data_IF_817455439979
#
_entry.id   IF_817455439979
#
_cell.length_a   1.000
_cell.length_b   1.000
_cell.length_c   1.000
_cell.angle_alpha   90.00
_cell.angle_beta   90.00
_cell.angle_gamma   90.00
#
_symmetry.space_group_name_H-M   'P 1'
#
loop_
_entity.id
_entity.type
_entity.pdbx_description
1 polymer ?
#
# COMPACT_ATOMS: atom_id res chain seq x y z
N UNK A 1 -30.14 -9.51 38.58
CA UNK A 1 -30.20 -10.62 37.35
C UNK A 1 -29.25 -10.09 36.61
N UNK A 2 -28.18 -11.19 36.15
CA UNK A 2 -27.10 -10.55 35.13
C UNK A 2 -27.23 -10.46 33.80
N UNK A 3 -26.99 -9.62 33.22
CA UNK A 3 -27.08 -9.38 31.88
C UNK A 3 -25.65 -9.71 30.94
N UNK A 4 -25.54 -10.39 29.97
CA UNK A 4 -24.58 -10.69 29.09
C UNK A 4 -24.68 -9.49 27.90
N UNK A 5 -23.97 -8.66 27.68
CA UNK A 5 -23.46 -7.64 26.87
C UNK A 5 -22.07 -8.00 25.92
N UNK A 6 -22.06 -7.85 24.54
CA UNK A 6 -20.61 -7.72 23.99
C UNK A 6 -20.53 -6.48 23.41
N UNK A 7 -19.08 -6.02 23.11
CA UNK A 7 -18.94 -4.51 22.67
C UNK A 7 -17.43 -4.64 22.17
N UNK A 8 -16.89 -3.93 21.18
CA UNK A 8 -15.56 -3.34 20.84
C UNK A 8 -15.04 -2.17 20.53
N UNK A 9 -14.61 -2.20 21.68
CA UNK A 9 -13.35 -0.60 22.38
C UNK A 9 -12.15 -0.72 21.38
N UNK A 10 -11.94 -1.33 21.02
CA UNK A 10 -10.20 -1.79 20.28
C UNK A 10 -9.63 -2.56 19.80
N UNK A 11 -10.80 -3.49 18.55
CA UNK A 11 -10.71 -4.74 17.74
C UNK A 11 -11.03 -6.21 18.67
N UNK A 12 -11.32 -5.80 20.13
CA UNK A 12 -11.85 -7.08 20.51
C UNK A 12 -13.03 -7.03 20.97
N UNK A 13 -13.55 -8.09 20.95
CA UNK A 13 -14.96 -8.39 21.80
C UNK A 13 -14.87 -8.38 23.27
N UNK A 14 -15.73 -7.39 24.16
CA UNK A 14 -15.50 -7.74 25.33
C UNK A 14 -17.53 -8.46 25.39
N UNK A 15 -17.02 -9.45 26.90
CA UNK A 15 -18.31 -9.47 27.72
C UNK A 15 -18.68 -8.84 28.89
N UNK A 16 -19.91 -8.15 28.92
CA UNK A 16 -19.95 -7.38 29.67
C UNK A 16 -21.06 -8.59 30.91
N UNK A 17 -21.26 -9.10 32.23
CA UNK A 17 -21.58 -9.21 33.14
C UNK A 17 -22.00 -7.82 33.90
N UNK A 18 -23.67 -7.19 33.90
CA UNK A 18 -23.99 -6.41 34.17
C UNK A 18 -24.81 -6.72 35.72
N UNK A 19 -24.75 -6.89 37.08
CA UNK A 19 -25.72 -7.42 37.89
C UNK A 19 -26.31 -6.62 38.43
N UNK A 20 -27.62 -6.48 37.49
CA UNK A 20 -29.34 -5.44 37.96
C UNK A 20 -28.87 -5.41 39.61
N UNK A 21 -29.19 -4.04 40.08
CA UNK A 21 -29.54 -3.64 41.78
C UNK A 21 -28.16 -3.46 42.19
N UNK A 22 -26.73 -4.20 41.83
CA UNK A 22 -26.00 -3.93 42.43
C UNK A 22 -24.67 -3.15 41.68
N UNK A 23 -23.97 -2.63 42.20
CA UNK A 23 -22.53 -1.54 41.64
C UNK A 23 -21.77 -3.02 40.84
N UNK A 24 -21.51 -4.04 41.02
CA UNK A 24 -21.11 -5.08 39.91
C UNK A 24 -21.20 -4.81 38.93
N UNK A 25 -20.02 -4.92 38.11
CA UNK A 25 -20.32 -4.59 36.69
C UNK A 25 -18.55 -5.64 36.37
N UNK A 26 -18.62 -6.57 35.47
CA UNK A 26 -17.34 -7.49 35.34
C UNK A 26 -17.25 -7.30 33.70
N UNK A 27 -16.09 -7.25 33.07
CA UNK A 27 -15.72 -7.16 31.81
C UNK A 27 -14.58 -8.05 31.64
N UNK A 28 -15.11 -8.79 30.94
CA UNK A 28 -13.85 -9.82 30.32
C UNK A 28 -13.54 -9.89 28.83
N UNK A 29 -12.64 -9.99 28.64
CA UNK A 29 -12.08 -10.22 26.76
C UNK A 29 -12.56 -11.67 26.23
N UNK A 30 -13.19 -11.52 25.21
CA UNK A 30 -13.31 -12.72 24.27
C UNK A 30 -12.68 -12.82 23.46
N UNK A 31 -12.43 -13.98 22.82
CA UNK A 31 -12.25 -14.93 22.94
C UNK A 31 -11.22 -15.47 24.11
N UNK A 32 -11.28 -16.10 25.50
CA UNK A 32 -10.98 -16.74 26.65
C UNK A 32 -9.50 -17.06 26.13
N UNK A 33 -8.26 -16.60 27.26
CA UNK A 33 -6.77 -17.51 27.29
C UNK A 33 -6.02 -17.34 25.85
N UNK A 34 -6.49 -16.22 25.25
CA UNK A 34 -5.49 -15.57 24.03
C UNK A 34 -4.47 -14.70 25.11
N UNK A 35 -3.53 -14.40 24.34
CA UNK A 35 -2.36 -13.39 25.00
C UNK A 35 -2.87 -12.05 24.32
N UNK A 36 -2.86 -10.49 25.61
CA UNK A 36 -3.32 -9.38 25.58
C UNK A 36 -3.05 -8.86 24.06
N UNK A 37 -1.66 -9.66 23.47
CA UNK A 37 -1.29 -8.79 22.38
C UNK A 37 -1.77 -9.55 20.93
N UNK A 38 -2.48 -10.98 21.00
CA UNK A 38 -2.98 -11.51 20.38
C UNK A 38 -4.60 -10.31 19.27
N UNK A 39 -4.18 -10.85 18.25
CA UNK A 39 -5.75 -10.00 17.40
C UNK A 39 -7.18 -10.60 18.11
N UNK A 40 -7.35 -11.73 18.27
CA UNK A 40 -8.53 -11.98 18.07
C UNK A 40 -9.46 -12.21 17.55
N UNK A 41 -8.86 -12.44 16.00
CA UNK A 41 -9.30 -12.35 14.98
C UNK A 41 -10.58 -13.72 14.44
N UNK A 42 -10.24 -14.36 15.43
CA UNK A 42 -11.00 -16.01 15.31
C UNK A 42 -12.28 -16.02 15.68
N UNK A 43 -12.57 -14.72 16.74
CA UNK A 43 -14.01 -14.30 17.01
C UNK A 43 -14.68 -13.13 16.45
N UNK A 44 -15.64 -13.62 15.61
CA UNK A 44 -16.59 -12.62 15.23
C UNK A 44 -17.73 -13.54 14.60
N UNK A 45 -18.17 -14.10 15.52
CA UNK A 45 -19.80 -15.27 15.28
C UNK A 45 -20.62 -14.77 14.76
N UNK A 46 -21.48 -15.47 13.75
CA UNK A 46 -22.09 -14.78 12.30
C UNK A 46 -23.44 -15.45 13.53
N UNK A 47 -23.32 -16.01 14.61
CA UNK A 47 -24.93 -16.63 15.37
C UNK A 47 -24.85 -16.86 16.18
N UNK A 48 -25.56 -16.69 17.38
CA UNK A 48 -25.89 -16.94 18.58
C UNK A 48 -25.01 -18.47 19.24
N UNK A 49 -25.25 -19.31 17.86
CA UNK A 49 -24.84 -20.72 18.28
C UNK A 49 -22.99 -20.59 18.23
N UNK A 50 -22.59 -19.74 17.53
CA UNK A 50 -21.01 -19.31 16.94
C UNK A 50 -20.87 -18.56 18.32
N UNK A 51 -21.02 -17.62 18.98
CA UNK A 51 -20.62 -17.34 20.38
C UNK A 51 -20.76 -17.63 21.29
N UNK A 52 -21.89 -18.34 21.59
CA UNK A 52 -22.32 -19.22 23.00
C UNK A 52 -21.11 -19.87 23.32
N UNK A 53 -19.74 -21.00 23.36
CA UNK A 53 -18.90 -21.46 23.45
C UNK A 53 -18.29 -20.64 24.33
N UNK A 54 -18.17 -19.07 23.55
CA UNK A 54 -16.74 -17.99 24.11
C UNK A 54 -17.66 -17.47 25.37
N UNK A 55 -18.99 -16.78 25.11
CA UNK A 55 -19.51 -16.09 26.04
C UNK A 55 -20.14 -17.09 27.47
N UNK A 56 -19.99 -18.34 27.21
CA UNK A 56 -20.07 -19.74 28.37
C UNK A 56 -19.29 -19.41 29.30
N UNK A 57 -18.13 -19.81 28.75
CA UNK A 57 -16.99 -19.55 29.17
C UNK A 57 -16.21 -17.92 30.17
N UNK A 58 -16.77 -17.16 29.02
CA UNK A 58 -16.36 -15.94 29.81
C UNK A 58 -17.16 -15.73 30.93
N UNK A 59 -18.61 -15.97 30.97
CA UNK A 59 -19.32 -16.06 32.29
C UNK A 59 -19.02 -16.87 33.12
N UNK A 60 -18.56 -18.38 33.12
CA UNK A 60 -18.03 -19.08 34.03
C UNK A 60 -17.06 -18.58 35.01
N UNK A 61 -16.02 -17.82 34.17
CA UNK A 61 -14.69 -17.45 34.94
C UNK A 61 -15.12 -15.71 35.47
N UNK A 62 -16.37 -14.99 35.02
CA UNK A 62 -16.79 -13.83 35.53
C UNK A 62 -17.58 -14.46 36.88
N UNK A 63 -18.22 -15.50 36.81
CA UNK A 63 -19.13 -15.94 38.03
C UNK A 63 -18.28 -16.57 39.47
N UNK A 64 -16.96 -17.20 38.66
CA UNK A 64 -16.04 -17.85 39.34
C UNK A 64 -15.43 -16.66 40.92
N UNK A 65 -15.55 -15.61 40.08
CA UNK A 65 -15.08 -14.60 40.88
C UNK A 65 -15.73 -14.01 42.20
N UNK A 66 -17.20 -14.18 41.63
CA UNK A 66 -17.99 -13.39 42.79
C UNK A 66 -18.78 -14.93 43.50
N UNK A 67 -18.34 -14.37 44.83
CA UNK A 67 -19.03 -15.57 45.95
C UNK A 67 -20.22 -15.23 46.20
N UNK A 68 -20.87 -16.36 46.23
CA UNK A 68 -22.50 -16.47 47.28
C UNK A 68 -23.33 -15.94 46.44
N UNK A 69 -24.48 -15.54 45.97
CA UNK A 69 -25.21 -15.07 45.18
C UNK A 69 -26.10 -16.22 44.18
N UNK A 70 -27.59 -15.99 44.11
CA UNK A 70 -28.09 -17.00 43.12
C UNK A 70 -28.17 -16.10 41.65
N UNK A 71 -27.19 -16.54 41.19
CA UNK A 71 -27.30 -16.10 39.75
C UNK A 71 -28.41 -16.56 38.44
N UNK A 72 -29.07 -14.86 38.21
CA UNK A 72 -30.00 -15.38 36.82
C UNK A 72 -29.37 -14.45 36.20
N UNK A 73 -29.36 -15.25 34.58
CA UNK A 73 -28.43 -14.66 34.09
C UNK A 73 -29.56 -14.13 32.93
N UNK A 74 -29.68 -12.73 31.91
CA UNK A 74 -30.27 -12.41 31.44
C UNK A 74 -29.42 -12.01 29.64
N UNK A 75 -30.15 -12.11 28.80
CA UNK A 75 -30.11 -11.61 27.08
C UNK A 75 -31.22 -10.87 26.98
N UNK A 76 -31.03 -10.22 25.66
CA UNK A 76 -32.12 -9.47 25.09
C UNK A 76 -32.51 -9.78 23.73
N UNK A 77 -31.32 -11.46 23.48
CA UNK A 77 -32.07 -12.54 22.42
C UNK A 77 -32.36 -13.54 22.93
N UNK A 78 -33.49 -14.47 22.41
CA UNK A 78 -34.16 -15.22 22.71
C UNK A 78 -33.07 -16.74 22.33
N UNK A 79 -32.59 -16.61 21.11
CA UNK A 79 -31.88 -17.22 20.33
C UNK A 79 -30.10 -17.45 21.24
N UNK A 80 -29.77 -16.14 21.63
CA UNK A 80 -28.90 -16.31 22.81
C UNK A 80 -28.86 -16.86 24.07
N UNK A 81 -30.05 -16.50 24.07
CA UNK A 81 -30.47 -17.47 25.81
C UNK A 81 -30.71 -19.12 25.96
N UNK A 82 -31.29 -19.53 24.44
CA UNK A 82 -30.98 -21.04 23.92
C UNK A 82 -29.83 -21.55 23.49
N UNK A 83 -28.67 -20.78 22.95
CA UNK A 83 -27.45 -21.55 22.87
C UNK A 83 -26.39 -21.25 23.85
N UNK A 84 -26.50 -19.95 24.82
CA UNK A 84 -25.58 -19.62 25.59
C UNK A 84 -26.03 -21.11 27.07
N UNK A 85 -27.41 -21.18 26.96
CA UNK A 85 -27.69 -21.52 27.97
C UNK A 85 -27.86 -23.46 27.81
N UNK A 86 -27.53 -23.99 26.40
CA UNK A 86 -27.19 -25.14 26.07
C UNK A 86 -25.96 -25.47 26.25
N UNK A 87 -24.85 -24.07 26.08
CA UNK A 87 -23.81 -24.34 26.23
C UNK A 87 -22.89 -24.68 27.74
N UNK A 88 -23.40 -23.90 28.32
CA UNK A 88 -23.76 -24.42 30.09
C UNK A 88 -23.91 -25.80 30.39
N UNK A 89 -24.97 -26.32 29.49
CA UNK A 89 -25.51 -27.72 30.02
C UNK A 89 -24.42 -28.62 29.35
N UNK A 90 -23.70 -28.52 28.39
CA UNK A 90 -22.51 -29.13 27.65
C UNK A 90 -21.11 -29.23 28.53
N UNK A 91 -21.52 -28.09 29.11
CA UNK A 91 -19.65 -27.84 29.63
C UNK A 91 -20.08 -28.28 30.94
N UNK A 92 -21.23 -29.13 31.77
CA UNK A 92 -21.30 -29.57 32.82
C UNK A 92 -21.56 -28.61 34.25
N UNK A 93 -22.15 -27.46 33.77
CA UNK A 93 -22.31 -25.96 34.83
C UNK A 93 -23.29 -26.78 35.16
N UNK A 94 -23.13 -27.32 37.12
CA UNK A 94 -24.32 -28.12 37.89
C UNK A 94 -25.48 -27.07 38.36
N UNK A 95 -25.31 -25.80 38.11
CA UNK A 95 -26.19 -24.67 38.76
C UNK A 95 -27.54 -24.70 37.66
N UNK A 96 -28.25 -25.69 37.77
CA UNK A 96 -29.47 -25.61 36.59
C UNK A 96 -30.28 -24.01 35.95
N UNK A 97 -30.44 -23.30 37.03
CA UNK A 97 -30.41 -22.09 37.16
C UNK A 97 -29.70 -21.06 35.97
N UNK A 98 -28.49 -21.64 35.49
CA UNK A 98 -27.79 -20.72 35.10
C UNK A 98 -28.04 -21.68 33.49
N UNK A 99 -28.69 -22.49 33.21
CA UNK A 99 -29.06 -23.19 32.14
C UNK A 99 -30.17 -22.18 31.43
N UNK A 100 -31.02 -21.57 32.28
CA UNK A 100 -32.42 -20.69 32.03
C UNK A 100 -31.86 -19.42 31.94
N UNK A 101 -31.20 -19.29 31.08
CA UNK A 101 -31.21 -17.59 30.79
C UNK A 101 -32.15 -16.67 30.82
N UNK A 102 -32.89 -15.82 31.33
CA UNK A 102 -33.84 -14.82 30.66
C UNK A 102 -33.66 -13.78 29.30
N UNK A 103 -35.11 -13.87 29.00
CA UNK A 103 -34.77 -13.10 27.99
C UNK A 103 -36.04 -11.98 29.08
N UNK A 104 -34.69 -10.17 28.59
CA UNK A 104 -35.27 -9.16 29.14
C UNK A 104 -36.04 -8.50 28.19
N UNK A 105 -37.19 -8.48 28.66
CA UNK A 105 -38.01 -7.25 27.70
C UNK A 105 -37.48 -5.90 28.07
N UNK A 106 -36.82 -5.51 28.87
CA UNK A 106 -36.40 -4.37 29.00
C UNK A 106 -34.91 -3.60 28.60
N UNK A 107 -34.99 -3.40 27.08
CA UNK A 107 -34.05 -3.21 26.24
C UNK A 107 -32.95 -1.72 27.05
N UNK A 108 -33.71 -1.05 27.34
CA UNK A 108 -33.44 0.14 28.01
C UNK A 108 -32.63 0.28 29.09
N UNK A 109 -33.06 -0.79 30.34
CA UNK A 109 -32.26 -0.70 31.94
C UNK A 109 -31.30 -1.31 31.55
N UNK A 110 -30.59 -2.21 31.11
CA UNK A 110 -28.75 -2.80 30.89
C UNK A 110 -28.00 -1.77 30.17
N UNK A 111 -28.40 -1.11 29.45
CA UNK A 111 -28.02 -0.03 28.60
C UNK A 111 -27.66 1.05 29.27
N UNK A 112 -28.70 1.75 29.85
CA UNK A 112 -28.47 2.54 30.84
C UNK A 112 -27.49 2.65 32.04
N UNK A 113 -27.80 1.57 32.55
CA UNK A 113 -26.48 1.01 33.55
C UNK A 113 -25.13 0.91 33.05
N UNK A 114 -24.79 0.59 32.01
CA UNK A 114 -23.35 0.44 31.10
C UNK A 114 -23.17 1.71 30.71
N UNK A 115 -23.97 2.77 30.55
CA UNK A 115 -23.69 3.68 29.88
C UNK A 115 -23.41 4.32 31.27
N UNK A 116 -24.14 4.42 32.33
CA UNK A 116 -23.11 4.89 33.80
C UNK A 116 -22.05 4.93 33.92
N UNK A 117 -22.10 3.63 34.16
CA UNK A 117 -20.28 2.76 33.89
C UNK A 117 -19.38 3.65 33.51
N UNK A 118 -19.92 3.45 31.86
CA UNK A 118 -18.97 4.00 31.06
C UNK A 118 -18.81 5.72 31.29
N UNK A 119 -19.84 6.07 31.71
CA UNK A 119 -19.51 7.78 31.77
C UNK A 119 -18.63 8.02 32.90
N UNK A 120 -18.66 7.21 34.35
CA UNK A 120 -18.05 7.20 35.29
C UNK A 120 -16.58 7.02 35.22
N UNK A 121 -16.42 5.81 34.13
CA UNK A 121 -15.19 5.36 33.92
C UNK A 121 -14.14 6.45 33.12
N UNK A 122 -14.63 7.14 32.24
CA UNK A 122 -14.53 8.33 31.55
C UNK A 122 -13.88 9.63 32.32
N UNK A 123 -14.86 9.81 33.33
CA UNK A 123 -14.30 10.90 33.94
C UNK A 123 -13.15 10.69 34.91
N UNK A 124 -13.06 9.42 35.64
CA UNK A 124 -12.28 8.38 36.52
C UNK A 124 -10.78 8.75 35.44
N UNK A 125 -10.65 9.09 34.35
CA UNK A 125 -9.24 9.02 33.64
C UNK A 125 -9.19 10.24 32.74
N UNK A 126 -10.27 11.44 32.91
CA UNK A 126 -10.35 12.87 32.71
C UNK A 126 -10.40 12.83 30.98
N UNK A 127 -11.51 11.59 30.61
CA UNK A 127 -12.02 11.80 29.27
C UNK A 127 -13.42 12.18 29.25
N UNK A 128 -13.71 12.57 30.34
CA UNK A 128 -15.06 13.36 30.17
C UNK A 128 -15.26 14.58 29.25
N UNK A 129 -14.47 15.21 29.09
CA UNK A 129 -14.97 16.21 27.35
C UNK A 129 -15.27 15.68 26.29
N UNK A 130 -14.32 14.48 26.33
CA UNK A 130 -14.68 13.54 24.83
C UNK A 130 -16.00 13.16 24.86
N UNK A 131 -16.25 13.57 23.54
CA UNK A 131 -17.70 12.79 22.82
C UNK A 131 -17.49 11.18 22.78
N UNK A 132 -16.87 10.78 23.74
CA UNK A 132 -16.86 8.96 23.48
C UNK A 132 -18.38 8.43 24.25
N UNK A 133 -18.81 7.90 23.03
CA UNK A 133 -20.36 7.45 23.39
C UNK A 133 -20.13 5.96 24.05
N UNK A 134 -20.17 5.15 24.78
CA UNK A 134 -20.69 3.65 25.55
C UNK A 134 -20.56 2.82 23.89
N UNK A 135 -19.76 1.37 24.07
CA UNK A 135 -20.46 0.74 22.91
C UNK A 135 -21.53 -0.01 23.04
N UNK A 136 -22.07 0.38 21.51
CA UNK A 136 -23.43 -0.87 21.82
C UNK A 136 -22.86 -2.26 21.76
N UNK A 137 -24.36 -2.49 22.88
CA UNK A 137 -24.42 -3.84 22.72
C UNK A 137 -24.58 -4.43 21.19
N UNK A 138 -23.98 -5.71 21.07
CA UNK A 138 -23.41 -6.82 19.76
C UNK A 138 -24.77 -7.49 19.91
N UNK A 139 -25.84 -7.24 18.75
CA UNK A 139 -26.85 -8.09 18.51
C UNK A 139 -26.34 -9.15 17.46
N UNK A 140 -26.87 -10.21 18.16
CA UNK A 140 -26.48 -11.42 17.71
C UNK A 140 -27.52 -12.53 16.64
N UNK A 141 -28.89 -11.12 16.32
CA UNK A 141 -30.13 -11.26 15.60
C UNK A 141 -29.33 -12.22 14.09
N UNK A 142 -29.65 -13.32 13.61
CA UNK A 142 -29.59 -14.13 12.87
C UNK A 142 -30.09 -13.47 11.63
N UNK A 143 -28.92 -12.75 10.75
CA UNK A 143 -29.64 -11.85 9.13
C UNK A 143 -30.04 -13.28 8.43
N UNK A 144 -30.84 -12.88 7.90
CA UNK A 144 -31.42 -13.95 7.06
C UNK A 144 -30.31 -13.25 5.71
N UNK A 145 -29.37 -14.06 5.07
CA UNK A 145 -28.65 -13.47 4.13
C UNK A 145 -29.96 -13.34 2.97
N UNK A 146 -30.26 -12.42 2.58
CA UNK A 146 -31.00 -12.29 1.47
C UNK A 146 -29.93 -12.65 0.26
N UNK A 147 -30.06 -13.53 -0.58
CA UNK A 147 -29.61 -14.08 -1.68
C UNK A 147 -28.62 -14.09 -2.26
N UNK A 148 -28.06 -14.19 -3.87
CA UNK A 148 -27.17 -14.39 -4.27
C UNK A 148 -26.43 -13.24 -3.79
N UNK A 149 -24.92 -12.90 -3.62
CA UNK A 149 -24.70 -11.55 -3.77
C UNK A 149 -24.72 -10.44 -4.46
N UNK A 150 -25.07 -9.59 -4.29
CA UNK A 150 -25.36 -8.45 -5.45
C UNK A 150 -24.43 -7.68 -6.08
N UNK A 151 -23.35 -8.65 -6.19
CA UNK A 151 -22.43 -7.75 -7.07
C UNK A 151 -23.12 -6.37 -7.63
N UNK A 152 -23.26 -5.48 -7.57
CA UNK A 152 -24.38 -4.45 -8.35
C UNK A 152 -22.78 -4.87 -9.68
N UNK A 153 -23.47 -4.97 -10.89
CA UNK A 153 -23.19 -5.11 -12.55
C UNK A 153 -23.68 -4.28 -13.35
N UNK A 154 -24.03 -2.89 -12.38
CA UNK A 154 -24.65 -1.92 -14.05
C UNK A 154 -23.46 -1.70 -14.55
N UNK A 155 -22.59 -2.17 -15.04
CA UNK A 155 -21.86 -1.92 -16.81
C UNK A 155 -21.82 -2.68 -17.10
N UNK A 156 -22.72 -2.32 -18.28
CA UNK A 156 -23.62 -2.99 -19.25
C UNK A 156 -22.25 -2.83 -20.28
N UNK A 157 -21.23 -4.25 -20.30
CA UNK A 157 -20.11 -4.53 -20.77
C UNK A 157 -20.66 -5.84 -22.02
N UNK A 158 -21.61 -5.96 -22.97
CA UNK A 158 -21.59 -7.38 -23.33
C UNK A 158 -20.02 -8.00 -23.98
N UNK A 159 -19.57 -8.90 -23.24
CA UNK A 159 -18.61 -9.55 -23.10
C UNK A 159 -19.02 -11.35 -23.68
N UNK A 160 -18.22 -12.02 -24.24
CA UNK A 160 -18.68 -12.74 -24.98
C UNK A 160 -18.02 -14.29 -23.62
N UNK A 161 -19.44 -14.92 -23.29
CA UNK A 161 -19.64 -16.26 -22.68
C UNK A 161 -18.53 -16.50 -21.33
N UNK A 162 -17.89 -15.69 -21.14
CA UNK A 162 -17.03 -15.78 -19.81
C UNK A 162 -18.15 -16.04 -18.55
N UNK A 163 -18.15 -16.44 -17.58
CA UNK A 163 -18.92 -17.02 -16.78
C UNK A 163 -18.74 -15.52 -15.69
N UNK A 164 -19.94 -14.81 -15.40
CA UNK A 164 -19.64 -13.69 -14.28
C UNK A 164 -19.13 -14.08 -13.35
N UNK A 165 -19.21 -14.80 -12.66
CA UNK A 165 -18.76 -15.11 -11.28
C UNK A 165 -16.76 -15.34 -11.58
N UNK A 166 -16.41 -15.78 -12.36
CA UNK A 166 -14.76 -15.63 -13.03
C UNK A 166 -14.58 -13.53 -13.01
N UNK A 167 -15.21 -13.05 -13.33
CA UNK A 167 -14.68 -12.07 -13.70
C UNK A 167 -14.80 -11.49 -11.85
N UNK A 168 -16.12 -11.85 -11.41
CA UNK A 168 -16.54 -11.27 -9.92
C UNK A 168 -15.19 -11.96 -8.79
N UNK A 169 -14.42 -13.17 -9.43
CA UNK A 169 -13.28 -13.52 -8.46
C UNK A 169 -12.17 -12.47 -8.49
N UNK A 170 -11.51 -12.22 -10.28
CA UNK A 170 -10.60 -11.27 -10.43
C UNK A 170 -11.13 -10.00 -9.41
N UNK A 171 -12.15 -9.72 -9.76
CA UNK A 171 -12.44 -7.97 -9.19
C UNK A 171 -12.51 -8.04 -7.81
N UNK A 172 -12.72 -9.08 -7.19
CA UNK A 172 -12.88 -8.91 -5.49
C UNK A 172 -11.01 -9.30 -5.12
N UNK A 173 -10.39 -10.40 -5.86
CA UNK A 173 -8.85 -10.35 -5.19
C UNK A 173 -8.15 -9.27 -5.60
N UNK A 174 -8.62 -8.42 -6.37
CA UNK A 174 -8.04 -8.12 -6.69
C UNK A 174 -8.00 -6.30 -5.88
N UNK A 175 -9.30 -6.00 -5.82
CA UNK A 175 -9.47 -5.06 -5.23
C UNK A 175 -9.09 -5.01 -3.23
N UNK A 176 -8.95 -6.73 -3.14
CA UNK A 176 -8.77 -6.77 -2.07
C UNK A 176 -6.89 -7.20 -1.93
N UNK A 177 -6.40 -6.93 -2.60
CA UNK A 177 -4.88 -7.29 -2.67
C UNK A 177 -4.39 -5.79 -2.37
N UNK A 178 -3.36 -5.94 -1.31
CA UNK A 178 -2.31 -4.25 -1.43
C UNK A 178 -1.90 -3.89 -2.77
N UNK A 179 -2.28 -2.28 -3.21
CA UNK A 179 -1.83 -1.35 -3.84
C UNK A 179 -0.07 -1.56 -3.60
N UNK A 180 0.37 -1.68 -4.30
CA UNK A 180 1.84 -1.51 -4.62
C UNK A 180 2.12 0.00 -5.23
N UNK A 181 1.73 -0.11 -6.56
CA UNK A 181 1.73 1.01 -7.52
C UNK A 181 0.80 1.88 -7.44
N UNK A 182 1.73 3.54 -7.20
CA UNK A 182 0.54 4.33 -6.80
C UNK A 182 -0.32 4.90 -7.79
N UNK A 183 -0.15 4.49 -8.88
CA UNK A 183 -1.03 4.78 -10.47
C UNK A 183 -0.97 3.58 -11.24
N UNK A 184 -0.88 2.87 -11.59
CA UNK A 184 -1.08 2.23 -12.73
C UNK A 184 -1.67 2.32 -13.91
N UNK A 185 -0.70 2.70 -15.06
CA UNK A 185 -1.24 2.67 -16.34
C UNK A 185 -2.95 2.05 -16.48
N UNK A 186 -3.95 2.23 -16.62
CA UNK A 186 -5.58 1.89 -16.71
C UNK A 186 -5.41 0.82 -17.80
N UNK A 187 -4.40 0.90 -19.13
CA UNK A 187 -4.12 -0.16 -19.91
C UNK A 187 -3.26 -1.93 -19.17
N UNK A 188 -2.55 -0.99 -18.36
CA UNK A 188 -1.52 -1.91 -17.98
C UNK A 188 -2.27 -3.18 -16.72
N UNK A 189 -3.01 -2.21 -16.01
CA UNK A 189 -3.98 -2.53 -14.94
C UNK A 189 -5.15 -3.72 -15.10
N UNK A 190 -5.77 -3.19 -16.68
CA UNK A 190 -6.55 -3.99 -17.88
C UNK A 190 -6.02 -5.47 -18.13
N UNK A 191 -4.94 -5.31 -18.60
CA UNK A 191 -4.08 -6.19 -19.12
C UNK A 191 -3.57 -7.42 -18.08
N UNK A 192 -3.35 -7.29 -16.83
CA UNK A 192 -3.30 -7.84 -15.40
C UNK A 192 -4.28 -8.58 -15.10
N UNK A 193 -5.40 -8.29 -15.02
CA UNK A 193 -6.80 -8.47 -15.08
C UNK A 193 -7.27 -9.88 -15.71
N UNK A 194 -6.95 -9.25 -17.05
CA UNK A 194 -7.14 -10.30 -18.11
C UNK A 194 -6.18 -11.58 -17.79
N UNK A 195 -5.04 -11.53 -17.72
CA UNK A 195 -4.52 -12.35 -17.75
C UNK A 195 -4.47 -13.44 -16.47
N UNK A 196 -4.57 -13.02 -15.06
CA UNK A 196 -5.37 -12.79 -13.70
C UNK A 196 -6.52 -14.38 -14.53
N UNK A 197 -7.43 -13.67 -14.94
CA UNK A 197 -8.47 -14.01 -15.20
C UNK A 197 -8.09 -15.32 -16.48
N UNK A 198 -7.03 -15.37 -16.87
CA UNK A 198 -7.11 -16.78 -17.83
C UNK A 198 -6.60 -17.78 -17.01
N UNK A 199 -5.56 -16.92 -16.05
CA UNK A 199 -4.67 -18.13 -15.63
C UNK A 199 -5.80 -18.54 -14.73
N UNK A 200 -6.56 -18.45 -13.53
CA UNK A 200 -7.64 -18.80 -13.03
C UNK A 200 -8.49 -18.93 -13.77
N UNK A 201 -9.27 -19.05 -15.38
CA UNK A 201 -9.70 -20.44 -15.94
C UNK A 201 -8.78 -21.70 -16.49
N UNK A 202 -7.64 -21.75 -16.55
CA UNK A 202 -7.05 -22.00 -17.27
C UNK A 202 -6.62 -23.26 -15.40
N UNK A 203 -6.68 -22.98 -14.34
CA UNK A 203 -6.46 -23.40 -13.01
C UNK A 203 -7.67 -23.49 -12.49
N UNK A 204 -8.69 -23.78 -12.64
CA UNK A 204 -10.57 -24.33 -12.48
C UNK A 204 -10.49 -25.65 -13.26
N UNK A 205 -9.81 -25.78 -14.77
CA UNK A 205 -9.73 -27.07 -15.02
C UNK A 205 -8.71 -27.91 -14.48
N UNK A 206 -7.56 -27.92 -14.01
CA UNK A 206 -6.60 -28.44 -13.20
C UNK A 206 -6.87 -28.28 -12.28
N UNK A 207 -7.09 -27.97 -10.83
CA UNK A 207 -7.48 -27.90 -9.91
C UNK A 207 -9.13 -27.79 -9.05
N UNK A 208 -9.51 -28.54 -9.56
CA UNK A 208 -11.40 -29.35 -8.64
C UNK A 208 -11.40 -28.89 -7.59
N UNK A 209 -12.84 -28.68 -7.18
CA UNK A 209 -12.98 -28.43 -5.46
C UNK A 209 -12.42 -28.99 -4.53
N UNK A 210 -12.38 -30.59 -5.05
CA UNK A 210 -11.79 -31.53 -3.61
C UNK A 210 -10.25 -31.20 -3.87
N UNK A 211 -9.41 -30.87 -5.15
CA UNK A 211 -7.91 -30.51 -5.01
C UNK A 211 -7.40 -29.47 -3.99
N UNK A 212 -7.84 -28.26 -4.48
CA UNK A 212 -8.10 -27.00 -3.54
C UNK A 212 -8.90 -27.03 -2.13
N UNK A 213 -9.72 -27.77 -1.59
CA UNK A 213 -10.15 -27.69 -0.40
C UNK A 213 -8.95 -28.79 0.64
N UNK A 214 -9.02 -29.94 -0.21
CA UNK A 214 -7.79 -30.65 0.27
C UNK A 214 -6.51 -30.08 0.56
N UNK A 215 -6.14 -29.44 -0.29
CA UNK A 215 -4.68 -28.22 -0.08
C UNK A 215 -5.13 -27.64 1.27
N UNK A 216 -6.01 -26.52 0.88
CA UNK A 216 -6.80 -25.42 2.12
C UNK A 216 -6.80 -26.29 3.59
N UNK A 217 -7.41 -27.84 3.84
CA UNK A 217 -7.46 -28.81 4.30
C UNK A 217 -6.15 -29.11 5.02
N UNK A 218 -5.29 -28.85 4.32
CA UNK A 218 -3.73 -29.67 4.77
C UNK A 218 -2.45 -28.28 5.35
N UNK A 219 -3.70 -27.28 5.06
CA UNK A 219 -3.05 -25.78 5.78
C UNK A 219 -2.15 -24.56 4.75
N UNK A 220 -2.35 -25.16 3.66
CA UNK A 220 -1.79 -24.28 2.22
C UNK A 220 -2.88 -22.96 2.64
N UNK A 221 -2.06 -21.43 2.86
CA UNK A 221 -3.20 -20.47 3.20
C UNK A 221 -3.37 -20.03 1.26
N UNK A 222 -2.94 -20.11 0.66
CA UNK A 222 -3.31 -19.47 -1.22
C UNK A 222 -4.40 -20.28 -1.19
N UNK A 223 -4.44 -22.06 -1.18
CA UNK A 223 -5.59 -22.57 -1.33
C UNK A 223 -6.83 -22.39 -0.05
N UNK A 224 -6.46 -21.99 1.07
CA UNK A 224 -7.51 -21.51 1.63
C UNK A 224 -8.38 -19.73 1.33
N UNK A 225 -7.42 -19.40 1.03
CA UNK A 225 -8.09 -18.28 0.04
C UNK A 225 -8.90 -18.64 -0.95
N UNK A 226 -8.47 -18.96 -2.06
CA UNK A 226 -9.06 -19.75 -3.58
C UNK A 226 -10.20 -20.24 -2.88
N UNK A 227 -10.25 -21.27 -2.24
CA UNK A 227 -11.48 -22.44 -1.86
C UNK A 227 -12.42 -21.21 -0.76
N UNK A 228 -12.15 -20.71 -0.13
CA UNK A 228 -12.99 -19.55 0.45
C UNK A 228 -13.54 -18.23 -0.80
N UNK A 229 -13.07 -17.81 -1.74
CA UNK A 229 -13.54 -17.58 -2.74
C UNK A 229 -14.68 -18.45 -3.89
N UNK A 230 -13.84 -19.61 -3.87
CA UNK A 230 -15.11 -20.18 -4.89
C UNK A 230 -16.39 -20.47 -3.94
N UNK A 231 -15.84 -20.66 -2.72
CA UNK A 231 -17.20 -20.61 -1.41
C UNK A 231 -18.22 -19.25 -1.49
N UNK A 232 -17.45 -18.34 -1.59
CA UNK A 232 -17.88 -17.16 -1.07
C UNK A 232 -19.30 -16.95 -3.25
N UNK A 233 -18.23 -17.05 -3.95
CA UNK A 233 -19.14 -16.66 -5.23
C UNK A 233 -20.01 -17.84 -5.99
N UNK A 234 -19.98 -19.14 -5.34
CA UNK A 234 -20.54 -20.48 -5.87
C UNK A 234 -19.87 -20.79 -6.64
N UNK A 235 -18.12 -20.74 -7.56
CA UNK A 235 -17.15 -21.28 -8.40
C UNK A 235 -16.92 -22.40 -8.28
N UNK A 236 -17.70 -23.29 -9.24
CA UNK A 236 -17.31 -24.97 -9.28
C UNK A 236 -17.27 -25.52 -8.08
N UNK A 237 -18.74 -24.99 -7.25
CA UNK A 237 -18.75 -25.94 -5.67
C UNK A 237 -19.84 -24.87 -5.35
N UNK A 238 -20.82 -25.56 -4.20
CA UNK A 238 -21.99 -24.46 -4.16
C UNK A 238 -21.55 -23.76 -2.92
N UNK A 239 -22.58 -22.56 -3.20
CA UNK A 239 -21.87 -21.17 -2.31
C UNK A 239 -22.38 -21.70 -0.88
N UNK A 240 -21.40 -21.48 -0.16
CA UNK A 240 -21.30 -21.19 1.62
C UNK A 240 -20.75 -20.18 2.10
N UNK A 241 -21.73 -19.29 2.44
CA UNK A 241 -20.99 -17.94 2.77
C UNK A 241 -20.14 -18.34 3.94
N UNK A 242 -20.88 -19.12 5.33
CA UNK A 242 -20.15 -19.15 6.74
C UNK A 242 -18.96 -20.14 6.45
N UNK A 243 -19.03 -21.08 5.16
CA UNK A 243 -17.49 -21.88 5.26
C UNK A 243 -16.53 -21.16 4.46
N UNK A 244 -16.92 -20.09 3.60
CA UNK A 244 -16.00 -19.31 2.83
C UNK A 244 -15.18 -18.30 3.94
N UNK A 245 -16.21 -17.70 5.22
CA UNK A 245 -15.09 -17.06 6.08
C UNK A 245 -14.46 -18.45 6.71
N UNK A 246 -14.61 -19.48 7.15
CA UNK A 246 -13.92 -20.11 7.88
C UNK A 246 -12.09 -20.04 6.90
N UNK A 247 -12.27 -20.30 5.79
CA UNK A 247 -11.36 -20.51 4.79
C UNK A 247 -10.44 -18.92 4.84
N UNK A 248 -10.69 -17.87 4.89
CA UNK A 248 -10.40 -16.69 4.78
C UNK A 248 -9.67 -16.71 6.38
N UNK A 249 -10.28 -17.15 7.51
CA UNK A 249 -9.58 -16.60 8.46
C UNK A 249 -8.50 -17.68 9.14
N UNK A 250 -8.62 -19.18 8.41
CA UNK A 250 -7.65 -20.37 8.39
C UNK A 250 -6.52 -19.41 7.14
N UNK A 251 -6.61 -18.81 6.02
CA UNK A 251 -5.33 -18.36 5.50
C UNK A 251 -5.16 -17.37 6.53
N UNK A 252 -5.66 -16.85 7.31
CA UNK A 252 -4.92 -15.65 8.19
C UNK A 252 -4.54 -16.19 9.07
N UNK A 253 -4.65 -17.56 9.77
CA UNK A 253 -4.07 -17.97 11.05
C UNK A 253 -2.73 -18.97 10.67
N UNK A 254 -2.90 -19.06 9.06
CA UNK A 254 -1.49 -19.85 8.73
C UNK A 254 0.02 -19.59 8.94
N UNK A 255 0.68 -19.94 9.60
CA UNK A 255 1.91 -19.45 10.19
C UNK A 255 2.73 -19.37 9.04
N UNK A 256 2.44 -19.69 7.76
CA UNK A 256 3.46 -19.75 6.60
C UNK A 256 2.84 -18.55 5.20
N UNK A 257 1.50 -17.97 5.87
CA UNK A 257 1.27 -17.22 5.09
C UNK A 257 1.44 -15.61 5.10
N UNK A 258 2.48 -14.99 3.86
CA UNK A 258 2.87 -14.63 3.90
C UNK A 258 2.24 -12.54 4.03
N UNK A 259 2.78 -11.54 4.45
CA UNK A 259 2.03 -11.00 4.80
C UNK A 259 0.98 -10.13 3.82
N UNK A 260 1.46 -10.59 2.97
CA UNK A 260 0.58 -9.90 1.52
C UNK A 260 -0.90 -10.50 1.18
N UNK A 261 -0.79 -11.68 1.72
CA UNK A 261 -1.82 -12.99 1.61
C UNK A 261 -2.71 -12.40 2.56
N UNK A 262 -2.09 -11.92 3.83
CA UNK A 262 -3.02 -11.32 5.14
C UNK A 262 -3.63 -10.39 4.46
N UNK A 263 -2.77 -9.38 4.15
CA UNK A 263 -3.24 -8.17 3.98
C UNK A 263 -4.21 -7.99 3.04
N UNK A 264 -3.94 -9.02 2.06
CA UNK A 264 -5.56 -9.59 0.85
C UNK A 264 -6.38 -10.58 1.26
N UNK A 265 -6.39 -11.28 2.79
CA UNK A 265 -7.11 -12.09 2.79
C UNK A 265 -8.25 -10.99 4.07
N UNK A 266 -7.48 -9.77 4.45
CA UNK A 266 -8.27 -8.69 5.75
C UNK A 266 -9.13 -8.36 4.61
N UNK A 267 -8.45 -7.74 3.39
CA UNK A 267 -9.71 -6.85 2.69
C UNK A 267 -10.41 -7.41 2.11
N UNK A 268 -10.64 -8.63 1.68
CA UNK A 268 -11.47 -9.85 1.13
C UNK A 268 -12.45 -10.00 2.77
N UNK A 269 -12.32 -10.38 3.68
CA UNK A 269 -12.58 -10.09 5.05
C UNK A 269 -14.09 -8.80 4.92
N UNK A 270 -13.18 -7.76 4.95
CA UNK A 270 -13.75 -6.36 4.96
C UNK A 270 -15.20 -6.53 3.89
N UNK A 271 -14.77 -6.61 2.28
CA UNK A 271 -15.96 -7.05 1.70
C UNK A 271 -17.01 -7.97 2.06
N UNK A 272 -16.55 -8.92 2.52
CA UNK A 272 -17.37 -9.99 3.51
C UNK A 272 -18.42 -10.09 4.08
N UNK A 273 -17.95 -8.89 5.26
CA UNK A 273 -18.84 -8.45 6.18
C UNK A 273 -19.88 -6.94 5.71
N UNK A 274 -18.94 -6.34 4.15
CA UNK A 274 -20.05 -5.23 4.18
C UNK A 274 -20.84 -5.45 3.13
N UNK A 275 -20.96 -6.71 2.63
CA UNK A 275 -21.89 -7.21 1.36
C UNK A 275 -22.37 -8.39 2.03
N UNK A 276 -23.08 -7.91 3.54
CA UNK A 276 -24.12 -9.19 3.83
C UNK A 276 -25.46 -9.26 3.26
N UNK A 277 -26.12 -7.45 3.54
CA UNK A 277 -27.36 -6.64 3.33
C UNK A 277 -27.52 -5.67 2.15
N UNK A 278 -28.43 -5.99 1.67
CA UNK A 278 -28.30 -4.70 0.33
C UNK A 278 -28.79 -3.47 1.59
N UNK A 279 -30.17 -3.66 2.89
CA UNK A 279 -30.75 -2.91 3.31
C UNK A 279 -30.50 -2.61 4.61
N UNK A 280 -29.80 -3.26 5.38
CA UNK A 280 -29.06 -2.56 7.16
C UNK A 280 -27.41 -3.58 7.38
N UNK A 281 -26.77 -2.42 7.06
CA UNK A 281 -25.21 -3.46 7.73
C UNK A 281 -25.70 -3.08 9.44
N UNK A 282 -25.46 -4.64 9.70
CA UNK A 282 -25.61 -4.58 11.36
C UNK A 282 -24.38 -4.33 11.93
N UNK A 283 -24.11 -3.37 13.20
CA UNK A 283 -23.05 -2.77 13.71
C UNK A 283 -21.76 -3.89 14.09
N UNK A 284 -22.11 -5.03 14.27
CA UNK A 284 -21.10 -6.38 14.35
C UNK A 284 -20.05 -6.45 13.45
N UNK A 285 -21.05 -6.95 11.80
CA UNK A 285 -20.17 -6.76 10.58
C UNK A 285 -19.39 -5.11 10.94
N UNK A 286 -19.80 -4.37 10.75
CA UNK A 286 -19.17 -3.05 10.54
C UNK A 286 -17.65 -3.03 11.51
N UNK A 287 -17.99 -3.64 13.17
CA UNK A 287 -16.48 -3.22 13.60
C UNK A 287 -16.07 -4.87 13.19
N UNK A 288 -16.54 -5.82 13.18
CA UNK A 288 -15.34 -6.53 12.31
C UNK A 288 -14.40 -6.28 10.98
N UNK A 289 -15.52 -5.60 10.26
CA UNK A 289 -14.74 -4.49 9.21
C UNK A 289 -13.77 -3.81 9.37
N UNK A 290 -14.35 -3.13 10.38
CA UNK A 290 -13.08 -1.62 10.82
C UNK A 290 -11.85 -3.08 11.58
N UNK A 291 -12.34 -3.79 12.45
CA UNK A 291 -10.98 -4.82 12.83
C UNK A 291 -10.28 -5.07 11.81
N UNK A 292 -10.49 -5.64 10.66
CA UNK A 292 -10.10 -6.53 9.67
C UNK A 292 -9.05 -5.03 8.66
N UNK A 293 -9.89 -3.79 8.56
CA UNK A 293 -9.03 -2.90 8.60
C UNK A 293 -7.81 -2.20 9.31
N UNK A 294 -8.15 -2.11 10.37
CA UNK A 294 -6.87 -2.05 11.24
C UNK A 294 -5.84 -2.73 11.44
N UNK A 295 -6.10 -4.15 11.18
CA UNK A 295 -4.84 -5.06 11.12
C UNK A 295 -4.54 -5.11 9.60
N UNK A 296 -4.89 -4.88 8.81
CA UNK A 296 -4.12 -4.55 7.43
C UNK A 296 -3.19 -3.73 7.32
N UNK A 297 -3.63 -2.15 7.59
CA UNK A 297 -2.96 -0.87 7.35
C UNK A 297 -1.21 -1.23 8.25
N UNK A 298 -1.06 -2.02 9.39
CA UNK A 298 0.39 -1.60 9.36
C UNK A 298 1.00 -2.75 8.25
N UNK A 299 0.34 -3.65 7.77
CA UNK A 299 1.13 -4.39 6.60
C UNK A 299 1.23 -3.61 5.29
N UNK A 300 -0.13 -2.83 5.20
CA UNK A 300 0.54 -2.23 3.56
C UNK A 300 1.57 -1.13 4.15
N UNK A 301 1.52 -0.40 5.46
CA UNK A 301 2.24 0.56 5.69
C UNK A 301 3.93 0.12 5.21
N UNK A 302 4.00 -1.45 6.31
CA UNK A 302 5.30 -2.07 6.31
C UNK A 302 6.13 -2.40 4.67
N UNK A 303 4.79 -3.26 3.95
CA UNK A 303 5.23 -3.40 2.49
C UNK A 303 5.64 -2.06 1.33
N UNK A 304 4.66 -0.92 1.94
CA UNK A 304 5.11 0.47 0.81
C UNK A 304 6.60 1.11 1.32
N UNK A 305 6.87 0.89 2.91
CA UNK A 305 8.11 1.33 3.31
C UNK A 305 9.51 0.35 2.70
N UNK A 306 9.04 -1.05 2.68
CA UNK A 306 10.07 -2.06 1.56
C UNK A 306 10.26 -1.28 0.26
N UNK A 307 9.32 -1.43 -0.19
CA UNK A 307 9.32 -0.91 -1.83
C UNK A 307 9.74 0.43 -2.11
N UNK A 308 9.49 1.31 -0.89
CA UNK A 308 10.62 2.71 -1.30
C UNK A 308 11.72 2.34 -0.91
N UNK A 309 12.44 1.21 0.32
CA UNK A 309 13.81 0.89 -0.10
C UNK A 309 14.76 0.41 -1.17
N UNK A 310 13.68 -0.34 -1.65
CA UNK A 310 14.33 -0.40 -2.71
C UNK A 310 14.15 0.21 -4.32
N UNK A 311 13.18 1.07 -4.58
CA UNK A 311 13.24 2.49 -5.34
C UNK A 311 14.49 3.30 -4.90
N UNK A 312 14.83 3.28 -3.85
CA UNK A 312 15.82 4.21 -3.44
C UNK A 312 17.10 3.53 -3.44
N UNK A 313 17.84 2.23 -3.46
CA UNK A 313 18.33 1.56 -4.04
C UNK A 313 18.62 1.41 -5.39
N UNK A 314 17.62 1.12 -5.85
CA UNK A 314 17.65 1.23 -7.61
C UNK A 314 18.29 2.54 -7.95
N UNK A 315 17.30 3.88 -7.10
CA UNK A 315 18.00 5.00 -7.52
C UNK A 315 19.90 5.37 -7.67
N UNK A 316 20.24 4.89 -6.24
CA UNK A 316 21.16 4.72 -5.95
C UNK A 316 22.71 4.27 -6.73
N UNK A 317 21.84 3.09 -6.74
CA UNK A 317 22.66 2.33 -8.31
C UNK A 317 22.78 3.01 -9.47
N UNK A 318 21.63 3.36 -9.82
CA UNK A 318 21.61 4.64 -11.26
C UNK A 318 22.29 5.60 -11.03
N UNK A 319 22.48 6.58 -10.33
CA UNK A 319 23.28 7.32 -9.69
C UNK A 319 24.68 7.29 -9.68
N UNK A 320 25.17 6.02 -8.65
CA UNK A 320 26.20 5.24 -8.96
C UNK A 320 27.11 4.66 -10.80
N UNK A 321 26.35 4.73 -11.26
CA UNK A 321 26.45 3.96 -12.79
C UNK A 321 26.69 5.58 -13.21
N UNK A 322 25.82 6.52 -13.26
CA UNK A 322 25.46 7.96 -13.73
C UNK A 322 27.17 8.10 -13.07
N UNK A 323 27.99 8.30 -11.78
CA UNK A 323 28.98 8.93 -11.31
C UNK A 323 30.19 8.10 -12.50
N UNK A 324 30.29 6.77 -12.62
CA UNK A 324 31.27 6.12 -12.82
C UNK A 324 31.38 6.72 -14.39
N UNK A 325 30.18 6.78 -15.24
CA UNK A 325 30.05 7.55 -16.85
C UNK A 325 30.72 8.77 -16.85
N UNK A 326 30.59 9.50 -15.76
CA UNK A 326 30.34 11.18 -15.90
C UNK A 326 30.99 11.57 -14.33
N UNK A 327 32.03 11.25 -13.82
CA UNK A 327 33.24 11.22 -12.77
C UNK A 327 33.41 12.73 -12.78
N UNK A 328 33.57 13.55 -13.39
CA UNK A 328 33.94 15.05 -13.84
C UNK A 328 32.58 15.70 -13.48
N UNK A 329 31.26 15.37 -13.63
CA UNK A 329 29.90 16.12 -13.73
C UNK A 329 29.97 16.07 -11.66
N UNK A 330 29.93 14.89 -11.44
CA UNK A 330 29.40 14.51 -9.87
C UNK A 330 30.48 14.77 -9.12
N UNK A 331 32.21 14.94 -8.84
CA UNK A 331 33.09 15.24 -8.46
C UNK A 331 33.47 15.81 -8.80
N UNK A 332 33.88 17.07 -7.42
CA UNK A 332 35.08 17.97 -7.68
C UNK A 332 36.60 17.94 -8.31
N UNK A 333 36.43 18.61 -9.49
CA UNK A 333 38.16 18.03 -10.07
C UNK A 333 39.49 18.36 -9.31
N UNK A 334 39.32 19.37 -8.11
CA UNK A 334 40.41 19.28 -7.48
C UNK A 334 41.48 18.42 -6.60
N UNK A 335 42.09 18.29 -6.89
CA UNK A 335 42.47 17.15 -5.91
C UNK A 335 43.32 17.03 -4.77
N UNK A 336 42.34 15.77 -4.33
CA UNK A 336 42.41 15.66 -2.58
C UNK A 336 40.84 16.53 -2.22
N UNK A 337 39.97 17.00 -2.76
CA UNK A 337 39.20 17.97 -2.52
C UNK A 337 37.83 17.06 -2.10
N UNK A 338 37.71 15.53 -2.75
CA UNK A 338 36.82 14.37 -1.90
C UNK A 338 35.52 14.79 -2.25
N UNK A 339 35.07 15.93 -2.38
CA UNK A 339 33.53 16.33 -2.64
C UNK A 339 33.11 15.85 -3.73
N UNK A 340 31.71 14.97 -3.25
CA UNK A 340 30.92 14.49 -4.30
C UNK A 340 29.46 14.96 -4.34
N UNK A 341 28.77 15.18 -5.73
CA UNK A 341 26.99 15.83 -5.23
C UNK A 341 26.28 14.83 -6.17
N UNK A 342 24.94 14.56 -5.38
CA UNK A 342 24.48 13.85 -6.20
C UNK A 342 23.44 14.56 -7.05
N UNK A 343 24.14 15.95 -7.46
CA UNK A 343 23.04 16.19 -8.57
C UNK A 343 24.27 17.21 -8.85
N UNK A 344 24.68 16.82 -10.62
CA UNK A 344 25.60 17.85 -11.65
C UNK A 344 25.21 19.33 -10.80
N UNK A 345 23.83 19.54 -10.60
CA UNK A 345 24.03 21.23 -10.52
C UNK A 345 24.84 21.85 -9.38
N UNK A 346 25.21 20.84 -8.51
CA UNK A 346 25.65 21.92 -7.04
C UNK A 346 27.05 22.22 -7.37
N UNK A 347 27.90 21.49 -8.46
CA UNK A 347 29.00 22.13 -8.58
C UNK A 347 29.09 23.47 -9.98
N UNK A 348 29.88 24.18 -9.65
CA UNK A 348 30.21 25.26 -10.30
C UNK A 348 31.39 24.60 -11.74
N UNK A 349 30.59 24.83 -12.86
CA UNK A 349 31.67 24.71 -13.73
C UNK A 349 32.65 25.60 -14.09
N UNK A 350 34.05 25.12 -14.52
CA UNK A 350 34.54 26.41 -15.02
C UNK A 350 34.29 27.24 -16.65
N UNK A 351 34.08 28.33 -15.57
CA UNK A 351 33.49 29.51 -16.79
C UNK A 351 35.10 29.72 -17.96
N UNK A 352 35.58 28.76 -17.99
CA UNK A 352 36.25 29.11 -19.43
C UNK A 352 35.58 28.43 -20.20
N UNK A 353 36.46 28.65 -22.26
CA UNK A 353 36.03 27.72 -23.57
C UNK A 353 36.51 26.46 -23.15
N UNK A 354 36.80 25.63 -22.33
CA UNK A 354 37.16 24.39 -22.70
C UNK A 354 36.38 23.55 -22.83
N UNK A 355 36.55 22.35 -24.19
CA UNK A 355 35.65 21.23 -24.43
C UNK A 355 34.29 21.10 -22.65
N UNK A 356 32.87 20.89 -23.11
CA UNK A 356 31.92 20.50 -22.70
C UNK A 356 32.30 19.05 -21.68
N UNK A 357 32.60 17.73 -22.12
CA UNK A 357 33.06 16.85 -21.81
C UNK A 357 34.24 16.52 -21.10
N UNK A 358 35.41 17.67 -21.08
CA UNK A 358 36.55 18.18 -20.51
C UNK A 358 36.32 19.21 -19.48
N UNK A 359 35.26 19.67 -19.21
CA UNK A 359 35.02 20.91 -18.52
C UNK A 359 34.82 20.14 -17.14
N UNK A 360 35.80 20.74 -16.11
CA UNK A 360 35.72 20.58 -14.35
C UNK A 360 34.80 21.24 -13.82
N UNK A 361 34.41 20.26 -12.70
CA UNK A 361 32.99 20.80 -11.60
C UNK A 361 33.87 21.22 -10.94
N UNK A 362 33.62 22.27 -9.79
CA UNK A 362 34.37 22.55 -8.44
C UNK A 362 33.14 22.82 -7.38
N UNK A 363 33.42 22.44 -6.00
CA UNK A 363 32.55 22.98 -4.93
C UNK A 363 32.76 24.30 -4.83
N UNK A 364 33.58 25.41 -4.98
CA UNK A 364 34.01 26.49 -5.19
C UNK A 364 34.98 26.99 -5.75
N UNK A 365 34.96 28.57 -5.63
CA UNK A 365 36.19 29.05 -6.24
C UNK A 365 37.40 28.61 -5.95
N UNK A 366 37.60 28.26 -4.20
CA UNK A 366 38.80 27.92 -3.93
C UNK A 366 39.25 27.20 -4.64
N UNK A 367 38.43 25.98 -4.48
CA UNK A 367 38.67 24.30 -5.26
C UNK A 367 39.01 24.86 -7.05
N UNK A 368 38.90 25.51 -7.61
CA UNK A 368 38.84 26.23 -8.96
C UNK A 368 40.40 27.17 -8.88
N UNK A 369 40.57 27.77 -7.92
CA UNK A 369 41.77 28.64 -8.34
C UNK A 369 42.78 27.41 -7.83
N UNK A 370 42.61 26.35 -6.85
CA UNK A 370 43.69 25.58 -6.50
C UNK A 370 43.81 24.57 -7.81
N UNK A 371 42.92 24.14 -8.59
CA UNK A 371 43.42 23.88 -9.45
C UNK A 371 43.90 24.21 -11.31
N UNK A 372 43.84 25.01 -10.59
CA UNK A 372 43.98 26.30 -11.80
C UNK A 372 45.13 25.57 -12.96
N UNK A 373 46.38 25.82 -11.95
CA UNK A 373 47.76 25.45 -12.66
C UNK A 373 47.39 24.23 -13.68
N UNK A 374 47.08 22.95 -13.13
CA UNK A 374 46.35 21.77 -13.90
C UNK A 374 45.83 21.67 -14.66
N UNK A 375 44.80 22.57 -14.79
CA UNK A 375 43.35 23.16 -15.76
C UNK A 375 43.87 23.92 -17.05
N UNK A 376 44.52 24.57 -16.54
CA UNK A 376 45.14 25.92 -16.90
C UNK A 376 45.93 25.77 -18.68
N UNK A 377 47.02 24.75 -19.06
CA UNK A 377 46.88 24.18 -20.28
C UNK A 377 45.85 23.63 -20.94
N UNK A 378 44.38 23.30 -20.58
CA UNK A 378 43.59 22.57 -21.35
C UNK A 378 42.18 23.88 -21.33
N UNK A 379 42.51 24.69 -19.95
CA UNK A 379 41.47 25.51 -20.76
C UNK A 379 41.68 27.16 -21.56
N UNK A 380 41.98 26.29 -22.89
CA UNK A 380 42.42 27.34 -24.06
C UNK A 380 41.26 27.89 -24.76
N UNK A 381 40.75 28.81 -25.26
CA UNK A 381 39.78 29.71 -26.17
C UNK A 381 40.54 29.15 -27.08
N UNK A 382 39.96 28.10 -28.42
CA UNK A 382 40.05 28.06 -29.47
C UNK A 382 39.91 26.56 -30.53
N UNK A 383 39.62 25.30 -29.34
CA UNK A 383 39.14 24.15 -29.54
C UNK A 383 37.69 23.84 -30.43
N UNK A 384 37.81 24.01 -31.93
CA UNK A 384 36.65 24.37 -32.55
C UNK A 384 35.69 22.98 -32.50
N UNK A 385 34.99 23.33 -31.79
CA UNK A 385 33.88 22.39 -31.55
C UNK A 385 32.77 22.41 -32.64
N UNK A 386 32.69 21.92 -33.59
CA UNK A 386 32.29 21.79 -34.27
C UNK A 386 30.66 20.84 -34.22
N UNK A 387 29.60 21.22 -34.41
CA UNK A 387 28.38 20.76 -33.80
C UNK A 387 27.82 20.40 -35.20
N UNK A 388 27.70 18.41 -35.15
CA UNK A 388 27.15 17.70 -36.06
C UNK A 388 25.69 17.44 -36.04
N UNK A 389 25.10 17.36 -36.85
CA UNK A 389 23.51 16.99 -36.75
C UNK A 389 23.59 15.52 -37.35
N UNK A 390 23.30 14.38 -36.32
CA UNK A 390 22.80 13.52 -36.48
C UNK A 390 21.79 12.98 -37.11
N UNK A 391 21.70 12.00 -37.89
CA UNK A 391 20.31 10.96 -38.60
C UNK A 391 19.36 11.18 -37.87
N UNK A 392 19.11 11.18 -36.89
CA UNK A 392 18.16 11.20 -35.92
C UNK A 392 17.75 12.12 -34.96
N UNK A 393 18.38 13.27 -35.92
CA UNK A 393 17.58 15.29 -34.68
C UNK A 393 18.40 15.32 -33.83
N UNK A 394 19.71 14.70 -32.94
CA UNK A 394 20.34 15.28 -32.01
C UNK A 394 21.30 16.01 -32.94
N UNK A 395 22.03 16.89 -32.28
CA UNK A 395 23.38 17.91 -32.51
C UNK A 395 24.24 17.33 -31.34
N UNK A 396 25.18 16.60 -31.93
CA UNK A 396 26.52 16.36 -30.77
C UNK A 396 27.50 17.33 -31.15
N UNK A 397 28.26 17.86 -30.51
CA UNK A 397 30.04 19.06 -30.60
C UNK A 397 30.69 18.03 -30.76
N UNK A 398 31.20 17.54 -31.95
CA UNK A 398 32.85 16.82 -31.78
C UNK A 398 33.67 18.08 -31.63
N UNK A 399 34.53 17.71 -30.83
CA UNK A 399 35.87 18.58 -30.35
C UNK A 399 36.86 18.09 -31.46
N UNK A 400 37.85 19.01 -31.93
CA UNK A 400 38.57 18.79 -33.18
C UNK A 400 40.02 18.20 -32.25
N UNK A 401 39.83 18.40 -31.09
CA UNK A 401 40.91 17.92 -30.23
C UNK A 401 40.92 16.34 -30.39
N UNK A 402 39.89 15.81 -30.96
CA UNK A 402 39.34 14.01 -30.15
C UNK A 402 40.20 13.48 -31.74
N UNK A 403 40.25 13.80 -32.89
CA UNK A 403 40.43 14.04 -34.41
C UNK A 403 41.72 13.42 -34.85
N UNK A 404 42.60 13.31 -35.34
CA UNK A 404 43.98 13.34 -35.89
C UNK A 404 43.21 14.44 -37.12
N UNK A 405 44.67 15.35 -37.10
CA UNK A 405 44.25 16.28 -38.74
C UNK A 405 44.00 15.35 -40.16
N UNK A 406 43.96 14.43 -40.18
CA UNK A 406 43.76 13.33 -41.34
C UNK A 406 42.52 12.76 -41.38
N UNK A 407 42.02 12.56 -40.12
CA UNK A 407 40.59 12.54 -39.87
C UNK A 407 39.65 13.65 -40.08
N UNK A 408 40.18 14.84 -39.79
CA UNK A 408 39.68 15.90 -40.41
C UNK A 408 39.11 16.35 -41.69
N UNK A 409 40.47 16.00 -42.28
CA UNK A 409 40.49 16.41 -43.41
C UNK A 409 39.51 15.52 -44.21
N UNK A 410 39.33 14.33 -44.15
CA UNK A 410 38.31 13.00 -44.27
C UNK A 410 37.14 13.72 -44.15
N UNK A 411 37.17 14.32 -43.29
CA UNK A 411 35.35 14.44 -42.59
C UNK A 411 34.90 15.35 -43.33
N UNK A 412 35.89 16.54 -43.63
CA UNK A 412 35.50 17.87 -44.70
C UNK A 412 34.90 17.29 -46.23
N UNK A 413 36.30 16.44 -46.45
CA UNK A 413 36.28 15.87 -47.82
C UNK A 413 34.82 15.16 -48.19
N UNK A 414 34.14 14.29 -47.15
CA UNK A 414 33.01 13.49 -46.78
C UNK A 414 31.63 14.35 -46.37
N UNK A 415 31.65 15.38 -45.82
CA UNK A 415 30.57 16.66 -45.81
C UNK A 415 30.49 17.10 -47.20
N UNK A 416 32.35 17.67 -47.84
CA UNK A 416 31.56 18.17 -49.59
C UNK A 416 31.34 17.36 -50.62
N UNK A 417 31.74 16.04 -50.26
CA UNK A 417 31.10 15.25 -51.39
C UNK A 417 29.46 14.95 -51.16
N UNK A 418 28.79 14.73 -49.82
CA UNK A 418 27.84 14.40 -49.84
C UNK A 418 26.59 16.10 -50.14
N UNK A 419 27.07 16.76 -50.49
CA UNK A 419 26.69 18.32 -50.71
C UNK A 419 25.67 18.75 -49.59
N UNK A 420 26.82 18.80 -48.18
CA UNK A 420 26.09 19.13 -47.03
C UNK A 420 25.76 20.77 -47.10
N UNK A 421 24.70 21.25 -48.14
CA UNK A 421 24.37 22.50 -47.84
C UNK A 421 24.10 23.10 -46.46
N UNK A 422 24.98 23.88 -46.27
CA UNK A 422 24.65 24.64 -45.05
C UNK A 422 23.53 25.59 -45.23
N UNK A 423 22.24 24.63 -44.66
CA UNK A 423 20.81 25.03 -44.86
C UNK A 423 20.52 26.52 -44.29
N UNK A 424 20.88 27.71 -45.30
CA UNK A 424 20.36 28.67 -44.85
C UNK A 424 19.04 29.29 -44.68
N UNK A 425 18.56 28.57 -43.91
CA UNK A 425 17.18 28.72 -43.54
C UNK A 425 16.81 28.74 -41.92
N UNK A 426 17.50 30.34 -41.57
CA UNK A 426 17.13 30.78 -40.64
C UNK A 426 17.60 32.53 -40.25
N UNK A 427 16.36 32.66 -41.07
CA UNK A 427 16.62 34.63 -41.23
C UNK A 427 16.67 35.27 -39.84
N UNK A 428 17.52 34.73 -39.03
CA UNK A 428 17.82 35.15 -37.53
C UNK A 428 19.64 35.34 -37.43
N UNK A 429 20.40 34.72 -37.97
CA UNK A 429 21.76 34.55 -37.92
C UNK A 429 22.54 35.21 -39.18
N UNK A 430 21.92 35.70 -40.06
CA UNK A 430 22.95 36.43 -40.57
C UNK A 430 23.68 38.06 -40.49
N UNK A 431 22.35 38.95 -39.46
CA UNK A 431 23.08 39.96 -39.15
C UNK A 431 23.70 40.05 -37.75
N UNK A 432 23.71 38.57 -37.48
CA UNK A 432 24.86 38.11 -36.42
C UNK A 432 26.08 37.54 -36.49
N UNK A 433 25.89 36.97 -37.79
CA UNK A 433 27.37 37.09 -38.58
C UNK A 433 27.96 37.99 -39.26
N UNK A 434 27.03 38.92 -39.94
CA UNK A 434 27.86 40.16 -40.53
C UNK A 434 28.30 41.15 -39.57
N UNK A 435 27.47 40.95 -38.15
CA UNK A 435 27.67 42.19 -37.01
C UNK A 435 29.46 41.40 -36.38
N UNK A 436 29.34 40.05 -36.34
CA UNK A 436 30.86 39.51 -35.99
C UNK A 436 31.76 39.49 -36.56
N UNK A 437 31.88 39.87 -38.13
CA UNK A 437 32.57 39.98 -38.85
C UNK A 437 32.57 41.40 -39.37
N UNK A 438 31.98 42.46 -38.96
CA UNK A 438 32.11 44.03 -38.52
C UNK A 438 33.26 44.24 -37.40
N UNK A 439 32.85 43.64 -36.44
CA UNK A 439 33.43 43.43 -35.39
C UNK A 439 34.88 43.08 -35.18
N UNK A 440 35.19 42.05 -35.83
CA UNK A 440 36.51 41.25 -36.32
C UNK A 440 37.36 42.12 -37.24
N UNK A 441 36.96 42.84 -37.83
CA UNK A 441 37.22 43.87 -39.13
C UNK A 441 37.69 45.10 -38.24
N UNK A 442 36.89 45.47 -37.72
CA UNK A 442 36.98 46.76 -36.74
C UNK A 442 38.43 46.64 -35.89
N UNK A 443 38.34 45.51 -35.40
CA UNK A 443 39.63 44.99 -34.31
C UNK A 443 41.02 44.55 -34.68
N UNK A 444 41.24 44.57 -36.55
CA UNK A 444 42.64 44.36 -37.23
C UNK A 444 42.90 45.16 -37.69
N UNK A 445 42.13 46.30 -37.70
CA UNK A 445 42.69 47.70 -38.58
C UNK A 445 43.28 48.72 -36.98
N UNK A 446 43.49 48.67 -36.21
CA UNK A 446 44.00 49.48 -35.50
C UNK A 446 45.13 48.64 -34.34
N UNK A 447 46.01 48.35 -34.62
CA UNK A 447 47.06 48.24 -34.04
C UNK A 447 48.53 48.36 -35.25
N UNK A 448 49.02 48.86 -35.50
CA UNK A 448 50.59 49.11 -35.75
C UNK A 448 51.36 50.67 -35.19
N UNK A 449 52.28 50.18 -34.72
CA UNK A 449 53.46 51.94 -34.22
C UNK A 449 54.11 52.46 -35.04
N UNK A 450 53.79 53.77 -34.62
CA UNK A 450 54.61 54.75 -34.78
C UNK A 450 55.34 55.69 -36.15
N UNK A 451 55.24 56.43 -36.42
CA UNK A 451 56.26 57.58 -36.26
C UNK A 451 55.27 59.04 -36.35
N UNK A 452 56.06 59.92 -35.62
CA UNK A 452 56.48 61.65 -35.72
C UNK A 452 55.14 62.64 -36.13
N UNK A 453 55.39 63.95 -35.37
CA UNK A 453 54.79 64.76 -35.11
C UNK A 453 54.60 65.82 -35.75
N UNK A 454 53.39 66.70 -35.43
CA UNK A 454 52.94 68.21 -36.05
C UNK A 454 53.41 68.55 -37.48
N UNK A 455 52.53 68.89 -37.74
CA UNK A 455 52.33 69.42 -39.58
C UNK A 455 52.09 68.03 -40.47
#
# INVERSE_FOLDING_TARGET
MGQLNCGYPSGFAWLEVIIAYSRFTHVERIPLGISPKASGIVFFPESCKEAAPELAKGSCTALGKIFGAPWRLSTEYKELEEAVGGEFKRLGVRAEALWTIAVSSSRGLPHAAFKSYFDSLKESIGLSSLRIVPPASIIFSTVKVDGEPDVDLKTNIAWPEVPKQTWNYVKLRNAASPKTELDPDPKQQWAKQEAHMDAFLMGLEKRTEEVVRAEADAGDPEASVEYGLRLYLGIACARDRTLSRVYFIKSLCAPNATDTLKAMTHGLLINWYLFISKEFMQIRYLYAACHHANISAPTDAMLAMEERKEQLRLASDKLHIQRMKQPNRYRCATPKCGIESDTGAKLSQCGGSCDFDKKPRYCSKKCQKFDWQNHKPFCRPGFLSVPVRMSYGSTRYLSSSTMDPEELKKLGEDAEAKGVEANANSDLDMEFLQSAIALNSRTKKENRPELLAIL
#
